data_IF_396647949233
#
_entry.id   IF_396647949233
#
_cell.length_a   1.000
_cell.length_b   1.000
_cell.length_c   1.000
_cell.angle_alpha   90.00
_cell.angle_beta   90.00
_cell.angle_gamma   90.00
#
_symmetry.space_group_name_H-M   'P 1'
#
loop_
_entity.id
_entity.type
_entity.pdbx_description
1 polymer ?
#
# COMPACT_ATOMS: atom_id res chain seq x y z
N UNK A 1 -49.68 9.04 -33.68
CA UNK A 1 -50.09 8.91 -32.17
C UNK A 1 -48.84 8.20 -31.62
N UNK A 2 -48.36 7.08 -31.98
CA UNK A 2 -47.29 6.47 -31.54
C UNK A 2 -45.89 7.58 -31.07
N UNK A 3 -45.26 8.63 -31.89
CA UNK A 3 -44.72 9.76 -31.41
C UNK A 3 -44.98 10.23 -30.35
N UNK A 4 -46.11 10.79 -30.55
CA UNK A 4 -46.43 11.80 -29.06
C UNK A 4 -46.37 11.33 -27.83
N UNK A 5 -46.12 9.66 -27.80
CA UNK A 5 -46.03 9.02 -26.39
C UNK A 5 -44.64 9.06 -26.18
N UNK A 6 -43.85 8.82 -26.98
CA UNK A 6 -42.15 8.72 -27.05
C UNK A 6 -41.64 9.61 -26.64
N UNK A 7 -41.96 11.33 -27.29
CA UNK A 7 -41.60 12.27 -26.72
C UNK A 7 -41.66 12.56 -25.32
N UNK A 8 -43.32 12.22 -25.11
CA UNK A 8 -43.44 12.58 -23.26
C UNK A 8 -42.58 11.31 -22.45
N UNK A 9 -42.68 10.41 -22.92
CA UNK A 9 -41.74 9.32 -22.15
C UNK A 9 -40.11 10.18 -22.05
N UNK A 10 -39.71 10.04 -23.00
CA UNK A 10 -38.29 10.03 -23.25
C UNK A 10 -38.14 11.68 -22.43
N UNK A 11 -39.25 12.77 -22.56
CA UNK A 11 -39.30 13.93 -21.57
C UNK A 11 -39.54 13.71 -20.15
N UNK A 12 -39.99 13.04 -19.25
CA UNK A 12 -39.71 12.14 -17.82
C UNK A 12 -38.61 11.89 -17.87
N UNK A 13 -38.38 10.96 -18.42
CA UNK A 13 -36.99 10.02 -18.50
C UNK A 13 -36.05 11.24 -17.58
N UNK A 14 -35.67 12.22 -18.90
CA UNK A 14 -34.37 13.25 -18.86
C UNK A 14 -34.94 14.21 -17.59
N UNK A 15 -36.48 14.68 -17.93
CA UNK A 15 -36.50 15.54 -16.06
C UNK A 15 -35.96 15.19 -15.29
N UNK A 16 -36.24 13.48 -14.58
CA UNK A 16 -36.86 12.62 -13.97
C UNK A 16 -34.70 12.25 -13.81
N UNK A 17 -34.09 12.02 -14.58
CA UNK A 17 -32.77 12.25 -14.53
C UNK A 17 -31.65 13.19 -14.00
N UNK A 18 -32.21 14.63 -14.80
CA UNK A 18 -31.57 16.18 -14.16
C UNK A 18 -32.33 15.95 -12.62
N UNK A 19 -33.75 15.84 -12.12
CA UNK A 19 -34.10 16.08 -10.88
C UNK A 19 -32.78 15.39 -9.78
N UNK A 20 -32.30 13.80 -10.41
CA UNK A 20 -31.63 13.06 -9.82
C UNK A 20 -30.40 13.67 -9.80
N UNK A 21 -29.45 14.19 -10.92
CA UNK A 21 -28.31 14.96 -11.03
C UNK A 21 -27.80 16.40 -10.48
N UNK A 22 -29.69 17.01 -9.74
CA UNK A 22 -29.23 17.76 -8.96
C UNK A 22 -29.74 17.43 -7.37
N UNK A 23 -30.22 16.52 -7.44
CA UNK A 23 -30.14 15.92 -5.76
C UNK A 23 -29.31 15.72 -5.14
N UNK A 24 -28.08 14.92 -6.23
CA UNK A 24 -27.14 14.28 -6.31
C UNK A 24 -25.96 15.29 -5.93
N UNK A 25 -25.81 16.59 -6.90
CA UNK A 25 -25.32 17.91 -6.56
C UNK A 25 -25.22 18.38 -5.32
N UNK A 26 -26.84 18.44 -4.43
CA UNK A 26 -27.20 19.34 -3.55
C UNK A 26 -26.64 18.29 -2.52
N UNK A 27 -26.77 16.61 -2.21
CA UNK A 27 -26.49 16.45 -1.13
C UNK A 27 -24.68 15.80 -0.99
N UNK A 28 -24.32 16.09 -2.30
CA UNK A 28 -22.53 16.25 -2.18
C UNK A 28 -22.14 17.58 -1.38
N UNK A 29 -22.88 18.32 -2.48
CA UNK A 29 -22.54 20.16 -1.71
C UNK A 29 -22.98 19.78 -0.06
N UNK A 30 -24.00 19.40 0.42
CA UNK A 30 -24.24 19.32 2.00
C UNK A 30 -22.95 18.55 2.84
N UNK A 31 -23.10 17.44 1.97
CA UNK A 31 -22.08 16.69 2.73
C UNK A 31 -20.50 17.31 3.26
N UNK A 32 -20.14 18.41 1.92
CA UNK A 32 -19.16 18.79 1.91
C UNK A 32 -18.86 19.89 3.20
N UNK A 33 -20.04 20.63 3.47
CA UNK A 33 -20.04 21.71 4.69
C UNK A 33 -19.11 20.60 5.90
N UNK A 34 -19.39 19.60 6.03
CA UNK A 34 -18.67 18.83 7.35
C UNK A 34 -17.62 18.02 7.00
N UNK A 35 -17.17 18.36 6.00
CA UNK A 35 -15.29 17.44 5.92
C UNK A 35 -14.33 17.93 6.66
N UNK A 36 -13.73 17.42 7.72
CA UNK A 36 -12.99 17.47 8.30
C UNK A 36 -11.70 18.34 7.55
N UNK A 37 -10.71 19.70 8.29
CA UNK A 37 -9.79 20.04 7.80
C UNK A 37 -9.03 19.95 8.86
N UNK A 38 -8.67 19.20 9.65
CA UNK A 38 -7.78 19.18 11.10
C UNK A 38 -8.01 17.73 11.33
N UNK A 39 -6.99 17.01 12.17
CA UNK A 39 -7.66 16.36 12.85
C UNK A 39 -7.93 16.63 14.26
N UNK A 40 -8.98 15.83 15.02
CA UNK A 40 -9.91 15.58 15.99
C UNK A 40 -9.05 15.81 17.17
N UNK A 41 -8.22 14.86 17.20
CA UNK A 41 -7.25 15.30 18.55
C UNK A 41 -5.84 15.24 17.89
N UNK A 42 -4.91 17.12 17.61
CA UNK A 42 -4.05 16.98 17.20
C UNK A 42 -3.07 16.82 17.86
N UNK A 43 -2.76 16.77 19.25
CA UNK A 43 -1.32 16.52 20.01
C UNK A 43 -1.59 15.13 20.25
N UNK A 44 -2.71 14.54 20.37
CA UNK A 44 -2.10 12.65 20.96
C UNK A 44 -3.29 11.83 20.25
N UNK A 45 -2.79 10.37 20.08
CA UNK A 45 -3.52 9.43 19.59
C UNK A 45 -4.89 9.34 20.36
N UNK A 46 -5.94 9.55 18.88
CA UNK A 46 -7.10 9.15 19.17
C UNK A 46 -7.17 7.59 19.89
N UNK A 47 -8.73 7.37 20.27
CA UNK A 47 -8.75 5.69 20.83
C UNK A 47 -9.19 4.97 19.59
N UNK A 48 -9.51 5.63 18.36
CA UNK A 48 -9.61 4.85 17.30
C UNK A 48 -7.78 4.45 16.67
N UNK A 49 -7.14 5.64 16.83
CA UNK A 49 -5.67 5.61 16.31
C UNK A 49 -5.23 4.55 17.19
N UNK A 50 -4.88 4.71 18.62
CA UNK A 50 -4.80 3.88 19.32
C UNK A 50 -5.09 2.15 18.43
N UNK A 51 -6.14 1.95 18.50
CA UNK A 51 -6.73 0.72 17.91
C UNK A 51 -6.15 0.27 16.79
N UNK A 52 -5.92 1.26 15.94
CA UNK A 52 -5.79 0.61 14.81
C UNK A 52 -4.02 -0.04 14.77
N UNK A 53 -3.12 1.22 15.55
CA UNK A 53 -1.94 0.77 15.82
C UNK A 53 -1.93 -0.49 16.09
N UNK A 54 -2.55 -0.74 17.74
CA UNK A 54 -2.19 -1.75 18.41
C UNK A 54 -3.23 -2.84 17.47
N UNK A 55 -3.86 -3.05 16.42
CA UNK A 55 -4.02 -3.88 15.36
C UNK A 55 -3.34 -4.03 14.54
N UNK A 56 -2.25 -3.70 14.14
CA UNK A 56 -1.44 -3.36 13.32
C UNK A 56 -0.33 -4.65 14.22
N UNK A 57 0.16 -4.27 15.57
CA UNK A 57 1.07 -4.96 15.61
C UNK A 57 0.76 -6.68 16.20
N UNK A 58 -0.86 -6.35 16.80
CA UNK A 58 -1.66 -7.74 16.84
C UNK A 58 -1.25 -8.92 15.63
N UNK A 59 -1.94 -8.09 14.23
CA UNK A 59 -1.66 -8.77 13.13
C UNK A 59 -0.82 -9.44 12.80
N UNK A 60 0.38 -8.63 12.85
CA UNK A 60 1.89 -8.88 12.54
C UNK A 60 2.28 -10.04 13.43
N UNK A 61 2.06 -10.00 15.03
CA UNK A 61 2.67 -10.48 15.73
C UNK A 61 2.01 -12.52 15.78
N UNK A 62 0.68 -12.32 15.46
CA UNK A 62 0.17 -13.25 15.41
C UNK A 62 0.36 -14.06 14.10
N UNK A 63 0.15 -13.60 13.26
CA UNK A 63 -0.37 -14.31 11.63
C UNK A 63 1.02 -13.72 10.60
N UNK A 64 1.91 -12.96 11.35
CA UNK A 64 3.03 -12.55 10.53
C UNK A 64 4.58 -14.03 10.06
N UNK A 65 4.22 -14.73 10.90
CA UNK A 65 5.14 -16.04 10.73
C UNK A 65 4.05 -16.96 9.24
N UNK A 66 3.17 -16.77 9.13
CA UNK A 66 2.18 -17.45 8.09
C UNK A 66 2.91 -16.89 7.23
N UNK A 67 3.13 -15.67 6.81
CA UNK A 67 3.13 -15.08 5.60
C UNK A 67 4.87 -14.97 5.45
N UNK A 68 5.52 -14.30 6.31
CA UNK A 68 6.93 -13.90 6.14
C UNK A 68 7.48 -14.78 7.46
N UNK A 69 7.96 -15.62 7.35
CA UNK A 69 9.28 -16.62 8.50
C UNK A 69 10.13 -15.29 9.33
N UNK A 70 9.74 -15.32 10.55
CA UNK A 70 10.82 -14.07 11.40
C UNK A 70 10.35 -12.61 11.66
N UNK A 71 9.50 -12.71 10.92
CA UNK A 71 8.33 -11.09 10.48
C UNK A 71 7.82 -11.04 11.72
N UNK A 72 6.94 -11.71 12.28
CA UNK A 72 5.93 -11.81 13.65
C UNK A 72 7.28 -11.15 14.77
N UNK A 73 8.45 -11.84 14.89
CA UNK A 73 9.27 -11.40 16.03
C UNK A 73 9.92 -10.06 15.67
N UNK A 74 10.62 -9.31 14.89
CA UNK A 74 10.75 -8.34 14.12
C UNK A 74 10.36 -6.66 15.35
N UNK A 75 11.52 -6.32 15.52
CA UNK A 75 11.15 -5.03 16.85
C UNK A 75 11.04 -4.15 16.21
N UNK A 76 9.88 -3.56 15.82
CA UNK A 76 9.35 -2.63 14.36
C UNK A 76 8.36 -1.77 15.29
N UNK A 77 8.91 -0.55 15.74
CA UNK A 77 8.13 0.39 16.53
C UNK A 77 7.58 1.30 15.20
N UNK A 78 6.28 1.28 15.69
CA UNK A 78 5.57 2.64 14.99
C UNK A 78 5.72 3.92 15.11
N UNK A 79 5.29 4.95 13.97
CA UNK A 79 5.26 6.22 13.78
C UNK A 79 4.77 6.30 13.20
N UNK A 80 3.87 7.57 13.53
CA UNK A 80 2.53 8.01 12.80
C UNK A 80 2.49 9.50 13.25
N UNK A 81 2.16 10.09 11.95
CA UNK A 81 2.29 11.86 12.85
C UNK A 81 0.71 11.95 11.71
N UNK A 82 0.46 13.16 12.02
CA UNK A 82 -0.84 14.39 11.43
C UNK A 82 -0.25 15.28 11.09
N UNK A 83 -1.26 16.55 11.06
CA UNK A 83 -0.90 17.85 10.26
C UNK A 83 0.22 18.47 11.51
N UNK A 84 0.26 18.58 12.68
CA UNK A 84 0.98 19.26 13.83
C UNK A 84 2.01 18.10 14.84
N UNK A 85 1.61 17.07 14.62
CA UNK A 85 2.66 15.67 15.82
C UNK A 85 3.13 14.71 14.86
N UNK A 86 4.40 14.14 15.39
CA UNK A 86 4.40 12.69 14.95
C UNK A 86 4.36 12.27 16.43
N UNK A 87 3.87 10.88 16.23
CA UNK A 87 3.65 10.10 17.47
C UNK A 87 4.44 8.53 17.32
N UNK A 88 5.34 8.33 18.33
CA UNK A 88 6.24 7.32 18.31
C UNK A 88 6.10 5.89 19.59
N UNK A 89 4.97 4.96 19.25
CA UNK A 89 4.93 3.81 19.76
C UNK A 89 5.55 2.47 19.58
N UNK A 90 5.54 1.40 20.36
CA UNK A 90 6.59 0.81 21.22
C UNK A 90 7.98 0.80 20.91
N UNK A 91 8.51 2.08 21.15
CA UNK A 91 10.16 2.45 21.49
C UNK A 91 10.08 3.42 23.03
N UNK A 92 10.85 2.49 23.76
CA UNK A 92 11.34 3.14 24.81
C UNK A 92 12.49 4.00 24.59
N UNK A 93 12.52 4.92 25.46
CA UNK A 93 13.61 5.97 25.62
C UNK A 93 14.30 6.46 24.19
N UNK A 94 13.20 7.00 23.02
CA UNK A 94 13.97 7.37 21.68
C UNK A 94 14.67 7.98 21.64
N UNK A 95 15.96 8.19 21.17
CA UNK A 95 17.28 9.43 20.81
C UNK A 95 16.17 10.54 19.51
N UNK A 96 16.81 11.22 19.57
CA UNK A 96 16.31 13.04 19.12
C UNK A 96 16.26 12.59 17.62
N UNK A 97 14.38 12.91 16.99
CA UNK A 97 14.35 12.97 15.48
C UNK A 97 14.27 11.62 14.79
N UNK A 98 14.65 11.25 13.53
CA UNK A 98 14.66 10.20 12.77
C UNK A 98 15.34 10.60 11.54
N UNK A 99 15.94 9.20 11.03
CA UNK A 99 16.58 9.52 9.61
C UNK A 99 16.20 9.05 8.47
N UNK A 100 15.85 9.84 7.56
CA UNK A 100 15.12 9.24 5.99
C UNK A 100 16.08 8.21 5.58
N UNK A 101 15.73 7.29 4.97
CA UNK A 101 16.21 6.51 4.37
C UNK A 101 15.72 6.24 2.60
N UNK A 102 16.45 5.87 2.08
CA UNK A 102 18.61 6.00 2.14
C UNK A 102 19.11 7.33 2.06
N UNK A 103 18.77 8.17 2.48
CA UNK A 103 19.91 9.39 2.64
C UNK A 103 20.25 9.82 3.37
N UNK A 104 20.06 9.19 4.46
CA UNK A 104 20.29 9.17 5.77
C UNK A 104 19.92 10.84 6.47
N UNK A 105 19.09 11.26 6.03
CA UNK A 105 19.16 12.93 5.95
C UNK A 105 17.99 13.17 7.73
N UNK A 106 18.58 13.73 8.57
CA UNK A 106 18.22 13.87 9.82
C UNK A 106 16.90 14.81 10.09
N UNK A 107 15.99 14.33 10.60
CA UNK A 107 14.91 15.04 10.16
C UNK A 107 13.88 15.24 12.21
N UNK A 108 12.83 15.90 12.49
CA UNK A 108 13.02 15.75 13.78
C UNK A 108 13.60 16.62 14.76
N UNK A 109 12.97 16.18 15.87
CA UNK A 109 13.92 16.69 17.42
C UNK A 109 13.48 15.90 18.71
N UNK A 110 14.30 16.57 19.70
CA UNK A 110 13.24 15.36 20.85
C UNK A 110 11.89 15.36 20.84
N UNK A 111 11.96 13.65 21.20
CA UNK A 111 10.80 13.61 21.71
C UNK A 111 10.37 13.94 23.43
N UNK A 112 9.02 13.63 23.12
CA UNK A 112 8.02 14.08 24.56
C UNK A 112 6.99 13.29 24.96
N UNK A 113 7.02 13.06 26.35
CA UNK A 113 6.27 11.45 26.78
C UNK A 113 4.73 12.00 26.68
N UNK A 114 4.18 11.64 25.91
CA UNK A 114 2.07 12.34 25.75
C UNK A 114 1.84 12.43 27.13
N UNK A 115 1.84 13.29 27.62
CA UNK A 115 0.82 13.72 29.32
C UNK A 115 0.02 12.78 29.43
N UNK A 116 -0.50 12.30 30.44
CA UNK A 116 -1.55 11.99 31.11
C UNK A 116 -2.01 10.63 30.20
N UNK A 117 -1.36 10.34 28.60
CA UNK A 117 -1.97 9.44 27.89
C UNK A 117 -1.20 8.33 27.69
N UNK A 118 -1.30 7.14 26.97
CA UNK A 118 -0.59 5.85 26.96
C UNK A 118 -1.31 4.86 25.93
N UNK A 119 -0.60 4.30 25.37
CA UNK A 119 -0.54 3.29 23.69
C UNK A 119 0.03 1.74 24.90
N UNK A 120 -1.19 1.16 25.05
CA UNK A 120 -0.84 -0.24 25.18
C UNK A 120 -0.48 -0.83 26.86
N UNK A 121 -0.76 0.63 27.90
CA UNK A 121 -0.38 0.74 29.13
C UNK A 121 0.97 0.94 29.01
N UNK A 122 1.36 1.46 28.12
CA UNK A 122 3.51 2.17 27.74
C UNK A 122 3.29 3.18 27.53
N UNK A 123 4.44 4.09 28.09
CA UNK A 123 4.69 5.72 27.56
C UNK A 123 4.80 5.81 26.10
N UNK A 124 4.05 6.89 24.96
CA UNK A 124 4.41 6.86 23.82
C UNK A 124 4.81 8.28 23.85
N UNK A 125 5.55 8.62 22.56
CA UNK A 125 6.11 9.84 22.39
C UNK A 125 5.46 10.46 21.33
N UNK A 126 5.41 12.32 21.03
CA UNK A 126 5.44 12.49 20.46
C UNK A 126 6.09 13.91 20.03
N UNK A 127 6.48 14.65 18.97
CA UNK A 127 7.15 15.61 18.76
C UNK A 127 6.62 16.56 17.73
N UNK A 128 6.52 18.08 17.75
CA UNK A 128 5.75 18.87 17.01
C UNK A 128 6.23 18.87 15.22
N UNK A 129 5.77 18.70 14.24
CA UNK A 129 6.33 19.01 13.20
C UNK A 129 5.88 20.15 12.97
N UNK A 130 6.69 20.92 12.67
CA UNK A 130 6.77 22.79 12.58
C UNK A 130 6.29 23.28 11.00
N UNK A 131 6.75 22.14 9.88
CA UNK A 131 6.89 22.11 8.83
C UNK A 131 5.66 21.13 8.06
N UNK A 132 4.67 21.08 7.01
CA UNK A 132 3.84 20.45 6.39
C UNK A 132 5.03 19.23 5.81
N UNK A 133 6.03 20.05 4.77
CA UNK A 133 6.71 19.54 3.77
C UNK A 133 7.95 18.46 4.51
N UNK A 134 8.25 18.73 6.43
CA UNK A 134 8.97 18.12 7.01
C UNK A 134 8.58 17.23 8.04
N UNK A 135 7.57 16.17 7.21
CA UNK A 135 6.70 14.90 8.04
C UNK A 135 7.90 13.43 8.20
N UNK A 136 7.78 12.50 8.81
CA UNK A 136 8.28 11.39 8.44
C UNK A 136 7.51 10.89 7.18
N UNK A 137 8.11 10.54 6.37
CA UNK A 137 7.91 9.54 5.34
C UNK A 137 6.46 8.66 5.47
N UNK A 138 6.06 8.67 4.49
CA UNK A 138 4.73 7.54 4.15
C UNK A 138 5.67 6.32 3.72
N UNK A 139 6.94 6.10 4.71
CA UNK A 139 7.94 4.80 4.27
C UNK A 139 8.59 4.64 5.31
N UNK A 140 9.81 4.00 5.11
CA UNK A 140 10.53 3.14 6.55
C UNK A 140 11.40 4.15 6.98
N UNK A 141 11.35 4.49 8.11
CA UNK A 141 13.11 5.55 8.80
C UNK A 141 13.67 4.40 9.73
N UNK A 142 14.99 5.76 9.95
CA UNK A 142 15.73 5.05 11.12
C UNK A 142 15.29 5.82 12.65
N UNK A 143 15.47 5.21 13.42
CA UNK A 143 15.29 6.27 14.56
C UNK A 143 16.53 5.25 15.82
N UNK A 144 17.28 6.17 15.99
CA UNK A 144 18.42 5.35 16.56
C UNK A 144 19.27 4.10 15.66
N UNK A 145 19.44 3.22 16.44
CA UNK A 145 19.55 1.67 15.88
C UNK A 145 18.36 0.97 15.47
N UNK A 146 17.18 1.53 15.49
CA UNK A 146 16.11 0.95 14.61
C UNK A 146 14.99 1.10 13.51
N UNK A 147 15.12 0.12 12.85
CA UNK A 147 14.02 0.53 11.73
C UNK A 147 12.66 0.53 12.54
N UNK A 148 12.15 1.91 11.92
CA UNK A 148 10.38 2.11 12.54
C UNK A 148 9.81 2.41 11.00
N UNK A 149 8.74 1.86 11.16
CA UNK A 149 7.63 1.97 10.32
C UNK A 149 7.04 3.39 10.44
N UNK A 150 7.20 4.00 9.24
CA UNK A 150 6.20 5.32 9.56
C UNK A 150 4.76 5.66 8.01
N UNK A 151 3.70 5.94 8.35
CA UNK A 151 2.37 6.34 8.09
C UNK A 151 1.82 7.57 8.48
N UNK A 152 1.15 8.44 7.79
CA UNK A 152 0.13 9.10 8.46
C UNK A 152 -0.81 8.79 9.68
N UNK A 153 -1.66 9.09 10.43
CA UNK A 153 -2.75 8.30 10.85
C UNK A 153 -4.11 8.81 10.18
N UNK A 154 -4.79 7.70 9.86
CA UNK A 154 -5.75 7.20 9.03
C UNK A 154 -7.15 8.29 9.52
N UNK A 155 -6.93 9.39 10.16
CA UNK A 155 -7.96 10.62 9.95
C UNK A 155 -7.43 11.70 8.77
N UNK A 156 -6.06 11.66 8.86
CA UNK A 156 -4.80 12.79 8.42
C UNK A 156 -4.86 12.42 6.94
N UNK A 157 -4.55 11.40 6.81
CA UNK A 157 -4.76 10.43 5.67
C UNK A 157 -5.74 10.95 4.66
N UNK A 158 -7.32 10.75 5.31
CA UNK A 158 -8.42 11.39 4.59
C UNK A 158 -8.23 12.94 4.73
N UNK A 159 -7.78 13.50 5.80
CA UNK A 159 -8.11 14.92 5.22
C UNK A 159 -7.06 15.21 4.20
N UNK A 160 -5.90 15.00 4.45
CA UNK A 160 -4.89 15.20 2.98
C UNK A 160 -4.89 14.31 1.81
N UNK A 161 -5.45 13.44 1.61
CA UNK A 161 -6.58 13.20 0.29
C UNK A 161 -7.26 14.37 -0.12
N UNK A 162 -8.24 14.34 0.93
CA UNK A 162 -9.88 15.44 0.34
C UNK A 162 -8.52 17.16 0.13
N UNK A 163 -7.76 17.64 0.84
CA UNK A 163 -6.90 18.62 0.57
C UNK A 163 -6.48 18.76 -0.78
N UNK A 164 -5.46 17.70 -1.18
CA UNK A 164 -4.87 17.76 -2.72
C UNK A 164 -5.81 17.66 -3.64
N UNK A 165 -6.75 16.79 -3.50
CA UNK A 165 -8.23 16.50 -4.58
C UNK A 165 -8.32 18.13 -4.54
N UNK A 166 -9.10 18.46 -3.55
CA UNK A 166 -9.33 19.79 -3.42
C UNK A 166 -8.53 20.98 -3.91
N UNK A 167 -7.02 21.04 -4.11
CA UNK A 167 -6.46 22.03 -4.66
C UNK A 167 -6.62 21.71 -6.25
N UNK A 168 -6.17 20.74 -6.68
CA UNK A 168 -5.82 19.89 -8.27
C UNK A 168 -7.82 20.80 -9.28
N UNK A 169 -8.63 20.25 -8.10
CA UNK A 169 -10.16 20.68 -8.81
C UNK A 169 -9.93 21.92 -9.18
N UNK A 170 -10.96 22.10 -10.71
CA UNK A 170 -11.26 23.33 -11.13
C UNK A 170 -12.44 24.18 -9.54
N UNK A 171 -11.97 25.46 -9.74
CA UNK A 171 -12.71 25.82 -8.28
C UNK A 171 -14.35 25.61 -8.33
N UNK A 172 -14.93 25.86 -9.08
CA UNK A 172 -16.56 25.37 -9.42
C UNK A 172 -16.67 23.84 -9.28
N UNK A 173 -16.26 23.32 -9.51
CA UNK A 173 -16.40 21.73 -9.06
C UNK A 173 -15.91 21.55 -7.67
N UNK A 174 -15.23 22.28 -6.75
CA UNK A 174 -14.94 21.89 -5.18
C UNK A 174 -15.90 21.82 -4.15
N UNK A 175 -16.90 22.05 -4.29
CA UNK A 175 -18.19 22.36 -3.93
C UNK A 175 -18.90 21.08 -4.26
N UNK A 176 -18.71 20.73 -4.92
CA UNK A 176 -20.04 19.75 -5.40
C UNK A 176 -19.59 18.24 -5.95
N UNK A 177 -18.04 18.02 -5.91
CA UNK A 177 -17.54 16.97 -5.98
C UNK A 177 -17.58 16.09 -4.74
N UNK A 178 -17.93 14.50 -5.16
CA UNK A 178 -17.78 14.04 -3.97
C UNK A 178 -16.54 13.09 -2.87
N UNK A 179 -15.98 13.66 -1.77
CA UNK A 179 -15.09 13.36 -1.47
C UNK A 179 -15.14 12.47 -0.50
N UNK A 180 -16.89 12.26 0.09
CA UNK A 180 -17.20 11.20 0.86
C UNK A 180 -16.93 9.70 0.13
N UNK A 181 -17.58 9.79 -0.71
CA UNK A 181 -17.57 8.59 -1.75
C UNK A 181 -16.20 8.63 -2.59
N UNK A 182 -15.57 8.94 -2.69
CA UNK A 182 -14.02 9.20 -2.97
C UNK A 182 -13.05 8.15 -2.27
N UNK A 183 -13.41 9.06 -1.02
CA UNK A 183 -12.57 8.45 0.35
C UNK A 183 -13.21 6.67 0.25
N UNK A 184 -14.22 6.73 0.40
CA UNK A 184 -14.46 5.29 0.61
C UNK A 184 -14.17 4.37 -0.31
N UNK A 185 -14.15 4.88 -1.90
CA UNK A 185 -13.76 3.66 -2.67
C UNK A 185 -12.50 3.49 -2.87
N UNK A 186 -11.47 4.44 -2.69
CA UNK A 186 -9.78 4.47 -2.52
C UNK A 186 -9.38 3.79 -0.81
N UNK A 187 -9.55 4.28 0.19
CA UNK A 187 -8.97 4.41 1.64
C UNK A 187 -10.12 4.15 2.55
N UNK A 188 -11.29 3.55 1.92
CA UNK A 188 -12.44 4.00 3.24
C UNK A 188 -12.48 2.83 4.37
N UNK A 189 -12.00 1.57 4.11
CA UNK A 189 -12.12 0.48 5.14
C UNK A 189 -10.36 0.65 5.62
N UNK A 190 -10.64 0.30 7.14
CA UNK A 190 -9.67 0.49 8.20
C UNK A 190 -8.94 -0.26 7.85
N UNK A 191 -8.90 -1.99 7.06
CA UNK A 191 -8.07 -2.96 6.39
C UNK A 191 -7.34 -1.99 6.08
N UNK A 192 -7.82 -1.43 4.86
CA UNK A 192 -7.03 -0.59 3.79
C UNK A 192 -5.58 0.12 4.72
N UNK A 193 -6.43 1.10 5.29
CA UNK A 193 -5.44 1.56 6.68
C UNK A 193 -4.19 0.46 7.00
N UNK A 194 -4.56 -0.47 7.80
CA UNK A 194 -3.73 -1.58 8.43
C UNK A 194 -2.78 -2.40 7.23
N UNK A 195 -3.22 -2.31 6.30
CA UNK A 195 -2.28 -3.23 5.12
C UNK A 195 -1.41 -2.05 4.79
N UNK A 196 -1.31 -0.98 4.97
CA UNK A 196 -0.77 0.17 4.17
C UNK A 196 0.25 0.46 5.33
N UNK A 197 0.36 0.37 6.67
CA UNK A 197 0.83 0.36 8.20
C UNK A 197 2.26 -1.24 7.77
N UNK A 198 1.13 -2.47 7.31
CA UNK A 198 2.30 -3.18 7.51
C UNK A 198 2.78 -3.85 6.49
N UNK A 199 2.79 -2.94 5.70
CA UNK A 199 3.41 -2.35 4.09
C UNK A 199 5.21 -1.79 4.34
N UNK A 200 4.44 -0.94 5.10
CA UNK A 200 5.72 0.02 5.67
C UNK A 200 6.74 -0.70 6.41
N UNK A 201 6.03 -1.36 7.74
CA UNK A 201 6.38 -2.58 8.67
C UNK A 201 7.09 -3.32 7.75
N UNK A 202 6.98 -4.34 6.64
CA UNK A 202 7.42 -4.83 5.62
C UNK A 202 8.89 -4.14 5.35
N UNK A 203 9.23 -2.69 4.96
CA UNK A 203 10.07 -2.62 4.32
C UNK A 203 11.30 -2.05 5.64
N UNK A 204 10.48 -1.89 6.78
CA UNK A 204 11.13 -1.46 8.46
C UNK A 204 12.17 -3.23 8.88
N UNK A 205 11.33 -4.29 8.03
CA UNK A 205 11.83 -5.66 8.30
C UNK A 205 12.82 -5.94 7.22
N UNK A 206 12.82 -5.48 5.78
CA UNK A 206 14.06 -5.68 4.82
C UNK A 206 15.06 -4.88 5.69
N UNK A 207 15.01 -3.67 5.80
CA UNK A 207 15.80 -2.57 6.37
C UNK A 207 16.40 -3.66 7.46
N UNK A 208 15.94 -4.26 8.17
CA UNK A 208 16.68 -5.43 9.78
C UNK A 208 17.11 -6.13 8.85
N UNK A 209 16.94 -7.13 7.71
CA UNK A 209 17.43 -7.79 7.20
C UNK A 209 18.21 -7.75 6.58
N UNK A 210 18.33 -6.60 5.28
CA UNK A 210 19.41 -6.46 4.38
C UNK A 210 19.19 -4.84 3.66
N UNK A 211 20.39 -4.33 5.18
CA UNK A 211 19.92 -2.19 4.93
C UNK A 211 20.70 -2.16 3.76
N UNK A 212 21.64 -2.45 3.44
CA UNK A 212 22.69 -1.50 2.22
C UNK A 212 21.65 -2.32 0.94
N UNK A 213 20.81 -3.41 0.84
CA UNK A 213 20.24 -3.69 -0.14
C UNK A 213 18.62 -2.98 -0.51
N UNK A 214 18.16 -2.55 0.84
CA UNK A 214 17.25 -1.62 0.89
C UNK A 214 17.58 -0.79 0.26
N UNK A 215 18.43 0.00 0.55
CA UNK A 215 19.06 1.55 0.25
C UNK A 215 19.06 1.30 -1.39
N UNK A 216 19.86 0.68 -1.52
CA UNK A 216 20.42 0.34 -3.29
C UNK A 216 19.28 0.21 -4.23
N UNK A 217 17.67 -0.48 -3.61
CA UNK A 217 16.51 -0.42 -4.01
C UNK A 217 16.19 0.86 -4.53
N UNK A 218 15.56 1.80 -3.08
CA UNK A 218 15.50 2.97 -3.04
C UNK A 218 16.13 3.84 -4.07
N UNK A 219 17.54 3.75 -4.12
CA UNK A 219 18.30 4.50 -4.58
C UNK A 219 17.84 4.33 -6.28
N UNK A 220 17.12 3.35 -6.60
CA UNK A 220 17.21 2.72 -8.02
C UNK A 220 16.31 3.54 -8.72
N UNK A 221 15.30 4.31 -7.86
CA UNK A 221 14.17 5.07 -8.22
C UNK A 221 14.58 6.12 -9.32
N UNK A 222 15.82 7.01 -8.70
CA UNK A 222 16.70 7.98 -9.61
C UNK A 222 16.29 8.16 -11.46
N UNK A 223 16.51 6.73 -11.78
CA UNK A 223 16.44 6.19 -13.02
C UNK A 223 15.07 5.85 -13.57
N UNK A 224 14.03 5.93 -12.73
CA UNK A 224 12.36 5.62 -13.17
C UNK A 224 11.92 6.67 -14.38
N UNK A 225 12.31 8.07 -13.81
CA UNK A 225 11.45 8.97 -15.19
C UNK A 225 12.58 8.56 -16.65
N UNK A 226 13.68 7.76 -16.37
CA UNK A 226 14.46 7.79 -17.69
C UNK A 226 13.69 6.12 -18.22
N UNK A 227 13.35 5.22 -17.48
CA UNK A 227 12.78 4.07 -17.97
C UNK A 227 11.81 3.89 -19.20
N UNK A 228 12.05 3.37 -19.88
CA UNK A 228 11.33 3.44 -21.28
C UNK A 228 9.64 3.35 -21.04
N UNK A 229 8.94 3.57 -20.24
CA UNK A 229 7.12 3.80 -19.80
C UNK A 229 6.85 4.15 -21.37
N UNK A 230 7.01 5.10 -21.87
CA UNK A 230 6.23 5.55 -23.25
C UNK A 230 6.20 4.82 -24.23
N UNK A 231 7.08 3.87 -24.38
CA UNK A 231 8.06 2.88 -25.96
C UNK A 231 6.27 2.22 -26.22
N UNK A 232 5.83 2.69 -27.29
CA UNK A 232 4.98 1.55 -27.78
C UNK A 232 5.32 0.27 -28.30
N UNK A 233 6.50 -0.10 -28.67
CA UNK A 233 6.77 -1.60 -28.73
C UNK A 233 6.87 -2.55 -27.96
N UNK A 234 7.14 -1.84 -26.30
CA UNK A 234 6.91 -2.34 -25.00
C UNK A 234 5.67 -2.50 -24.67
N UNK A 235 4.59 -1.69 -24.79
CA UNK A 235 3.52 -2.06 -24.46
C UNK A 235 2.67 -3.34 -24.62
N UNK A 236 2.65 -3.73 -25.92
CA UNK A 236 2.20 -5.04 -25.84
C UNK A 236 2.90 -6.19 -25.40
N UNK A 237 4.13 -6.44 -25.14
CA UNK A 237 5.12 -7.04 -24.61
C UNK A 237 4.60 -7.23 -23.48
N UNK A 238 4.71 -5.95 -22.70
CA UNK A 238 4.46 -6.50 -21.59
C UNK A 238 2.96 -6.93 -20.87
N UNK A 239 2.05 -6.13 -21.96
CA UNK A 239 0.84 -6.77 -21.74
C UNK A 239 0.43 -8.67 -21.76
N UNK A 240 1.44 -8.98 -22.48
CA UNK A 240 1.28 -10.31 -22.74
C UNK A 240 2.54 -10.85 -21.32
N UNK A 241 3.39 -10.30 -21.34
CA UNK A 241 3.79 -10.51 -19.63
C UNK A 241 3.29 -10.51 -18.68
N UNK A 242 2.56 -9.38 -18.11
CA UNK A 242 1.88 -9.59 -17.04
C UNK A 242 0.68 -10.61 -17.31
N UNK A 243 -0.37 -10.63 -18.17
CA UNK A 243 -1.22 -11.86 -18.34
C UNK A 243 -0.72 -13.32 -18.14
N UNK A 244 0.48 -13.71 -19.20
CA UNK A 244 1.10 -14.95 -18.45
C UNK A 244 1.30 -15.20 -16.77
N UNK A 245 2.34 -13.74 -16.15
CA UNK A 245 2.28 -13.83 -15.00
C UNK A 245 0.97 -14.35 -14.22
N UNK A 246 -0.26 -13.12 -14.26
CA UNK A 246 -1.26 -13.15 -13.98
C UNK A 246 -2.07 -14.42 -13.96
N UNK A 247 -1.71 -15.45 -14.93
CA UNK A 247 -2.22 -16.67 -15.51
C UNK A 247 -1.46 -17.86 -14.86
N UNK A 248 -0.02 -17.73 -14.63
CA UNK A 248 0.71 -18.36 -13.76
C UNK A 248 0.12 -18.69 -12.53
N UNK A 249 -0.04 -17.18 -11.43
CA UNK A 249 -0.50 -16.91 -10.29
C UNK A 249 -1.44 -17.62 -9.65
N UNK A 250 -2.58 -17.40 -10.91
CA UNK A 250 -4.09 -18.30 -10.95
C UNK A 250 -4.30 -19.68 -11.01
N UNK A 251 -3.43 -20.56 -11.38
CA UNK A 251 -3.64 -21.73 -12.60
C UNK A 251 -4.28 -21.85 -11.23
N UNK A 252 -4.84 -23.59 -11.92
CA UNK A 252 -5.21 -24.44 -11.09
C UNK A 252 -4.53 -25.95 -10.16
N UNK A 253 -3.56 -25.76 -10.76
CA UNK A 253 -2.42 -26.61 -11.35
C UNK A 253 -1.24 -26.12 -10.49
N UNK A 254 -0.03 -26.90 -9.98
CA UNK A 254 1.18 -26.72 -10.00
C UNK A 254 1.88 -26.92 -11.29
N UNK A 255 1.33 -27.70 -12.39
CA UNK A 255 2.16 -28.08 -13.51
C UNK A 255 1.67 -26.91 -14.43
N UNK A 256 0.59 -26.52 -14.71
CA UNK A 256 -0.18 -25.39 -15.17
C UNK A 256 0.87 -24.08 -14.91
N UNK A 257 0.77 -23.79 -13.35
CA UNK A 257 1.79 -22.90 -13.33
C UNK A 257 3.11 -22.43 -13.61
N UNK A 258 3.38 -23.81 -13.32
CA UNK A 258 5.09 -23.83 -14.07
C UNK A 258 5.38 -23.70 -15.41
N UNK A 259 4.31 -24.16 -16.09
CA UNK A 259 4.04 -24.14 -17.72
C UNK A 259 4.38 -22.60 -17.60
N UNK A 260 3.28 -21.91 -17.65
CA UNK A 260 2.79 -20.21 -17.55
C UNK A 260 4.21 -19.59 -17.00
N UNK A 261 4.80 -20.37 -15.73
CA UNK A 261 5.73 -19.32 -15.29
C UNK A 261 7.42 -19.21 -16.11
N UNK A 262 7.42 -20.23 -17.25
CA UNK A 262 8.19 -20.96 -18.08
C UNK A 262 8.23 -19.64 -19.12
N UNK A 263 6.68 -19.37 -19.40
CA UNK A 263 6.56 -18.62 -20.51
C UNK A 263 6.19 -17.18 -20.32
N UNK A 264 6.17 -16.91 -18.95
CA UNK A 264 6.69 -15.61 -18.90
C UNK A 264 8.09 -15.28 -18.57
N UNK A 265 8.35 -15.71 -17.86
CA UNK A 265 10.28 -15.79 -17.69
C UNK A 265 10.99 -15.52 -19.17
N UNK A 266 10.49 -16.88 -20.61
CA UNK A 266 10.85 -16.20 -21.45
C UNK A 266 10.59 -15.10 -22.10
N UNK A 267 9.07 -14.68 -22.26
CA UNK A 267 8.45 -13.33 -22.75
C UNK A 267 9.41 -12.11 -22.20
N UNK A 268 9.43 -12.57 -20.49
CA UNK A 268 10.62 -11.36 -19.89
C UNK A 268 11.73 -11.59 -20.76
N UNK A 269 12.43 -12.13 -20.94
CA UNK A 269 14.29 -12.12 -21.47
C UNK A 269 13.93 -11.48 -23.11
N UNK A 270 12.37 -11.81 -23.93
CA UNK A 270 12.41 -11.67 -24.94
C UNK A 270 12.06 -10.22 -24.87
N UNK A 271 11.45 -9.42 -24.03
CA UNK A 271 10.94 -8.30 -24.32
C UNK A 271 12.40 -7.49 -23.86
N UNK A 272 12.79 -7.70 -22.93
CA UNK A 272 14.01 -6.67 -22.64
C UNK A 272 15.43 -6.94 -23.91
N UNK A 273 15.17 -7.93 -24.35
CA UNK A 273 16.56 -8.38 -25.53
C UNK A 273 15.56 -7.59 -26.57
N UNK A 274 14.35 -7.26 -27.08
CA UNK A 274 13.93 -6.87 -28.29
C UNK A 274 14.15 -5.54 -28.66
N UNK A 275 14.20 -4.94 -27.07
CA UNK A 275 13.90 -3.67 -26.49
C UNK A 275 15.07 -2.63 -26.45
N UNK A 276 16.29 -3.95 -26.62
CA UNK A 276 17.85 -3.77 -26.24
C UNK A 276 17.75 -2.42 -24.88
N UNK A 277 16.90 -3.74 -24.13
CA UNK A 277 16.95 -2.88 -22.20
C UNK A 277 18.24 -2.70 -21.78
N UNK A 278 18.63 -1.31 -21.13
CA UNK A 278 20.17 -1.87 -20.67
C UNK A 278 20.14 -2.05 -19.63
N UNK A 279 21.04 -2.70 -19.33
CA UNK A 279 20.73 -3.37 -17.21
C UNK A 279 20.84 -2.67 -16.24
N UNK A 280 20.77 -0.96 -16.65
CA UNK A 280 20.18 -0.39 -15.03
C UNK A 280 18.83 -0.34 -15.29
N UNK A 281 18.08 -0.75 -15.94
CA UNK A 281 16.78 -0.71 -16.18
C UNK A 281 16.12 -2.02 -15.76
N UNK A 282 17.26 -2.78 -16.40
CA UNK A 282 16.78 -4.20 -15.98
C UNK A 282 17.04 -4.52 -14.17
N UNK A 283 18.11 -4.13 -13.35
CA UNK A 283 17.91 -3.88 -12.08
C UNK A 283 16.88 -3.28 -11.25
N UNK A 284 16.06 -1.68 -12.35
CA UNK A 284 15.09 -1.24 -11.70
C UNK A 284 14.36 -1.83 -11.72
N UNK A 285 13.84 -3.28 -12.43
CA UNK A 285 12.74 -3.70 -12.48
C UNK A 285 12.76 -4.95 -11.28
N UNK A 286 13.81 -4.99 -11.51
CA UNK A 286 14.21 -6.05 -10.31
C UNK A 286 14.28 -5.76 -8.98
N UNK A 287 14.89 -4.59 -8.62
CA UNK A 287 14.96 -3.74 -7.48
C UNK A 287 13.56 -4.04 -6.84
N UNK A 288 12.79 -2.78 -7.68
CA UNK A 288 11.45 -2.53 -7.21
C UNK A 288 10.36 -3.67 -7.23
N UNK A 289 10.43 -4.52 -8.13
CA UNK A 289 9.80 -5.98 -7.62
C UNK A 289 9.83 -6.20 -6.25
N UNK A 290 11.21 -6.64 -6.14
CA UNK A 290 11.77 -6.62 -4.70
C UNK A 290 11.38 -6.13 -3.35
N UNK A 291 11.52 -4.56 -3.06
CA UNK A 291 11.39 -3.53 -2.59
C UNK A 291 9.71 -3.86 -2.55
N UNK A 292 9.27 -2.82 -3.48
CA UNK A 292 7.65 -2.85 -3.18
C UNK A 292 7.02 -3.90 -3.47
N UNK A 293 7.36 -4.33 -4.59
CA UNK A 293 6.35 -5.64 -5.14
C UNK A 293 6.30 -7.17 -3.70
N UNK A 294 7.87 -7.30 -2.85
CA UNK A 294 7.21 -7.83 -1.50
C UNK A 294 6.47 -7.29 -0.59
N UNK A 295 6.86 -5.84 -0.34
CA UNK A 295 6.14 -5.55 0.65
C UNK A 295 4.69 -5.51 0.15
N UNK A 296 3.69 -5.26 -1.49
CA UNK A 296 2.50 -5.52 -1.71
C UNK A 296 2.14 -7.18 -1.59
N UNK A 297 2.92 -8.05 -1.52
CA UNK A 297 2.64 -9.23 -1.64
C UNK A 297 2.39 -9.07 0.07
N UNK A 298 2.78 -8.60 1.43
CA UNK A 298 3.08 -8.72 2.68
C UNK A 298 1.50 -8.21 2.79
N UNK A 299 1.26 -6.69 2.24
CA UNK A 299 0.45 -6.18 3.04
C UNK A 299 -1.14 -7.10 3.02
N UNK A 300 -1.09 -7.72 1.38
CA UNK A 300 -2.06 -7.98 0.85
C UNK A 300 -2.13 -9.42 1.66
N UNK A 301 -1.21 -10.20 2.05
CA UNK A 301 -1.32 -11.88 2.29
C UNK A 301 -1.73 -12.20 3.69
N UNK A 302 -1.32 -10.70 5.03
CA UNK A 302 -1.55 -10.95 6.44
C UNK A 302 -3.10 -10.61 6.44
N UNK A 303 -3.61 -9.23 5.84
CA UNK A 303 -4.83 -9.46 5.19
C UNK A 303 -5.73 -10.84 5.14
N UNK A 304 -5.19 -11.20 4.05
CA UNK A 304 -5.72 -12.61 3.64
C UNK A 304 -5.93 -13.70 4.78
N UNK A 305 -4.66 -14.01 5.62
CA UNK A 305 -4.34 -14.85 6.34
C UNK A 305 -5.83 -14.51 7.47
N UNK A 306 -5.38 -13.26 8.27
CA UNK A 306 -6.70 -12.94 8.91
C UNK A 306 -7.86 -13.39 8.44
N UNK A 307 -8.46 -12.93 7.05
CA UNK A 307 -10.09 -13.92 6.92
C UNK A 307 -9.60 -15.23 6.99
N UNK A 308 -8.57 -15.97 6.65
CA UNK A 308 -8.54 -17.05 6.56
C UNK A 308 -8.65 -18.01 7.86
N UNK A 309 -8.09 -17.46 8.73
CA UNK A 309 -7.94 -17.90 10.23
C UNK A 309 -9.04 -18.12 10.93
N UNK A 310 -9.82 -18.82 10.89
CA UNK A 310 -10.99 -18.98 11.85
C UNK A 310 -11.09 -18.34 13.18
N UNK A 311 -10.02 -18.56 13.97
CA UNK A 311 -10.00 -18.02 15.35
C UNK A 311 -8.98 -16.69 15.43
N UNK A 312 -8.77 -16.41 14.30
CA UNK A 312 -8.45 -15.07 14.66
C UNK A 312 -9.35 -13.81 14.64
N UNK A 313 -8.89 -13.60 16.23
CA UNK A 313 -9.58 -12.12 17.04
C UNK A 313 -9.05 -11.05 16.92
N UNK A 314 -9.66 -10.29 16.36
CA UNK A 314 -8.57 -8.51 16.34
C UNK A 314 -8.84 -7.87 17.62
N UNK A 315 -7.70 -6.80 17.49
CA UNK A 315 -7.88 -6.30 18.64
C UNK A 315 -9.52 -5.48 19.43
N UNK A 316 -9.37 -5.68 20.67
CA UNK A 316 -10.84 -5.28 21.44
C UNK A 316 -12.02 -3.57 20.35
N UNK A 317 -10.19 -2.70 20.64
CA UNK A 317 -10.61 -1.68 19.94
C UNK A 317 -11.45 -1.15 18.81
N UNK A 318 -11.20 -2.40 17.67
CA UNK A 318 -11.65 -2.14 16.77
C UNK A 318 -13.54 -2.61 17.02
N UNK A 319 -13.99 -2.99 17.59
CA UNK A 319 -15.48 -2.95 17.60
C UNK A 319 -15.62 -1.90 17.46
N UNK A 320 -14.95 -0.44 18.07
CA UNK A 320 -15.47 0.81 17.50
C UNK A 320 -15.46 1.48 16.53
N UNK A 321 -14.93 0.60 15.60
CA UNK A 321 -14.76 1.75 14.08
C UNK A 321 -16.27 0.86 13.47
N UNK A 322 -16.48 1.89 12.93
CA UNK A 322 -17.71 1.71 11.74
C UNK A 322 -17.09 1.21 10.36
N UNK A 323 -15.24 1.50 10.27
CA UNK A 323 -15.56 1.44 8.64
C UNK A 323 -14.41 -0.20 8.55
N UNK A 324 -14.19 -0.72 9.96
CA UNK A 324 -14.08 -1.96 9.75
C UNK A 324 -14.49 -3.17 9.62
N UNK A 325 -14.46 -3.99 9.10
CA UNK A 325 -15.10 -5.46 8.44
C UNK A 325 -14.95 -6.52 8.65
N UNK A 326 -13.80 -6.53 9.97
CA UNK A 326 -13.74 -7.89 10.69
C UNK A 326 -12.25 -8.58 9.15
N UNK A 327 -11.86 -7.97 8.85
CA UNK A 327 -11.05 -8.38 7.26
C UNK A 327 -12.33 -9.87 6.72
N UNK A 328 -13.82 -9.16 6.56
CA UNK A 328 -14.52 -10.27 5.95
C UNK A 328 -14.53 -10.21 4.31
N UNK A 329 -13.78 -8.82 3.47
CA UNK A 329 -13.79 -8.53 2.27
C UNK A 329 -12.17 -8.95 1.78
N UNK A 330 -11.89 -9.51 2.64
CA UNK A 330 -10.37 -9.62 2.35
C UNK A 330 -9.77 -10.31 1.12
N UNK A 331 -10.21 -11.89 1.58
CA UNK A 331 -10.63 -12.63 0.31
C UNK A 331 -10.83 -11.97 -0.81
N UNK A 332 -11.53 -11.60 -1.18
CA UNK A 332 -12.05 -11.19 -2.40
C UNK A 332 -11.26 -9.79 -3.10
N UNK A 333 -10.61 -8.87 -1.63
CA UNK A 333 -9.92 -7.64 -2.37
C UNK A 333 -8.33 -8.62 -2.52
N UNK A 334 -7.99 -9.21 -2.35
CA UNK A 334 -6.90 -10.23 -2.84
C UNK A 334 -7.02 -10.50 -4.25
N UNK A 335 -7.94 -11.45 -4.40
CA UNK A 335 -8.35 -11.60 -5.97
C UNK A 335 -8.46 -10.19 -6.52
N UNK A 336 -9.15 -9.36 -6.17
CA UNK A 336 -9.29 -8.10 -7.27
C UNK A 336 -7.92 -7.15 -7.27
N UNK A 337 -7.25 -7.92 -6.38
CA UNK A 337 -5.89 -6.50 -6.89
C UNK A 337 -4.63 -8.37 -7.36
N UNK A 338 -4.56 -9.25 -7.35
CA UNK A 338 -4.50 -9.91 -8.22
C UNK A 338 -4.61 -9.51 -10.17
N UNK A 339 -6.19 -9.64 -10.24
CA UNK A 339 -6.65 -9.32 -11.14
C UNK A 339 -6.16 -8.38 -11.57
N UNK A 340 -5.70 -7.52 -10.89
CA UNK A 340 -4.87 -5.88 -11.27
C UNK A 340 -3.59 -5.80 -11.97
N UNK A 341 -3.30 -6.61 -11.63
CA UNK A 341 -1.31 -7.12 -12.48
C UNK A 341 -1.87 -7.34 -13.99
N UNK A 342 -3.26 -7.64 -14.31
CA UNK A 342 -3.36 -7.48 -16.12
C UNK A 342 -3.28 -6.14 -16.57
N UNK A 343 -3.78 -5.00 -15.56
CA UNK A 343 -4.11 -3.77 -16.16
C UNK A 343 -3.00 -2.71 -16.07
N UNK A 344 -1.95 -3.14 -15.38
CA UNK A 344 -0.96 -2.07 -15.28
C UNK A 344 0.29 -2.18 -16.34
N UNK A 345 0.05 -2.81 -17.68
CA UNK A 345 0.50 -2.58 -18.60
C UNK A 345 0.58 -1.15 -19.38
N UNK A 346 -1.27 -0.69 -18.98
CA UNK A 346 -1.63 0.98 -19.19
C UNK A 346 -1.32 1.68 -18.29
N UNK A 347 -0.39 1.65 -16.74
CA UNK A 347 0.04 2.33 -16.00
C UNK A 347 1.89 2.40 -16.30
N UNK A 348 2.17 4.00 -16.82
CA UNK A 348 3.37 4.26 -17.12
C UNK A 348 3.77 5.02 -15.84
N UNK A 349 3.87 3.91 -15.11
CA UNK A 349 4.27 4.47 -13.55
C UNK A 349 4.75 2.94 -13.02
N UNK A 350 5.60 3.48 -12.05
CA UNK A 350 6.45 2.16 -10.68
C UNK A 350 5.88 1.51 -10.36
N UNK A 351 4.39 1.62 -9.95
CA UNK A 351 3.48 0.70 -9.49
C UNK A 351 2.74 -0.55 -10.67
N UNK A 352 3.62 -0.57 -11.63
CA UNK A 352 3.85 -1.85 -12.25
C UNK A 352 4.58 -3.11 -11.58
N UNK A 353 5.83 -2.63 -10.82
CA UNK A 353 6.45 -3.80 -10.38
C UNK A 353 6.49 -3.71 -9.22
N UNK A 354 5.48 -3.58 -8.63
CA UNK A 354 4.42 -3.88 -6.96
C UNK A 354 3.33 -4.85 -7.16
N UNK A 355 3.28 -4.71 -8.49
CA UNK A 355 2.04 -5.93 -9.11
C UNK A 355 2.85 -6.85 -9.55
N UNK A 356 3.96 -6.57 -10.43
CA UNK A 356 4.73 -7.93 -11.00
C UNK A 356 5.37 -8.64 -9.69
N UNK A 357 6.07 -8.02 -8.91
CA UNK A 357 6.76 -8.85 -7.51
C UNK A 357 5.60 -9.26 -6.93
N UNK A 358 4.73 -8.43 -6.56
CA UNK A 358 3.34 -9.32 -5.53
C UNK A 358 2.86 -10.54 -6.60
N UNK A 359 2.88 -10.54 -7.49
CA UNK A 359 2.36 -11.99 -8.17
C UNK A 359 3.48 -12.80 -8.64
N UNK A 360 4.84 -12.49 -8.51
CA UNK A 360 5.71 -13.10 -8.66
C UNK A 360 6.25 -13.60 -7.35
N UNK A 361 5.66 -13.08 -6.07
CA UNK A 361 5.72 -13.52 -4.91
C UNK A 361 4.58 -14.54 -4.87
N UNK A 362 3.47 -14.32 -5.29
CA UNK A 362 2.34 -15.28 -5.09
C UNK A 362 2.45 -16.91 -5.41
N UNK A 363 3.01 -16.92 -6.99
CA UNK A 363 3.30 -17.67 -7.67
C UNK A 363 4.84 -18.38 -6.71
N UNK A 364 5.54 -17.87 -6.18
CA UNK A 364 6.64 -18.30 -5.37
C UNK A 364 6.41 -19.52 -4.42
N UNK A 365 4.77 -18.58 -3.68
CA UNK A 365 4.38 -19.61 -2.73
C UNK A 365 3.60 -20.84 -3.31
N UNK A 366 3.33 -21.14 -4.23
CA UNK A 366 3.24 -22.41 -4.90
C UNK A 366 4.19 -23.42 -5.46
N UNK A 367 5.29 -22.10 -6.29
CA UNK A 367 6.02 -23.43 -6.98
C UNK A 367 7.77 -23.89 -5.71
N UNK A 368 8.01 -22.92 -5.06
CA UNK A 368 8.90 -23.21 -4.57
C UNK A 368 8.73 -22.95 -3.11
N UNK A 369 8.31 -24.03 -2.51
CA UNK A 369 8.05 -23.99 -0.74
C UNK A 369 9.31 -23.58 -0.04
N UNK A 370 9.81 -22.49 0.47
CA UNK A 370 10.82 -21.74 1.23
C UNK A 370 11.41 -21.17 0.60
N UNK A 371 11.43 -20.16 -0.11
CA UNK A 371 11.43 -19.55 -1.28
C UNK A 371 11.84 -18.14 -0.43
N UNK A 372 11.26 -17.65 0.44
CA UNK A 372 10.95 -16.38 1.52
C UNK A 372 12.70 -16.27 2.17
N UNK A 373 13.25 -17.61 2.70
CA UNK A 373 14.21 -17.83 3.22
C UNK A 373 15.82 -16.93 2.31
N UNK A 374 15.55 -17.68 0.81
CA UNK A 374 16.45 -16.92 -0.36
C UNK A 374 15.97 -15.38 -0.72
N UNK A 375 15.06 -15.11 -0.40
CA UNK A 375 14.34 -14.16 -1.35
C UNK A 375 15.19 -12.62 -0.83
N UNK A 376 15.47 -12.71 0.21
CA UNK A 376 16.47 -11.61 1.47
C UNK A 376 17.84 -11.62 1.28
N UNK A 377 18.30 -12.85 0.61
CA UNK A 377 19.70 -12.97 0.09
C UNK A 377 20.66 -11.87 -0.70
N UNK A 378 21.61 -11.18 -0.47
CA UNK A 378 22.45 -10.63 -1.24
C UNK A 378 21.76 -11.12 -3.22
N UNK A 379 21.93 -10.32 -3.95
CA UNK A 379 22.29 -10.69 -5.38
C UNK A 379 21.34 -12.01 -6.16
N UNK A 380 19.81 -12.21 -4.96
CA UNK A 380 19.04 -13.04 -5.48
C UNK A 380 17.44 -12.02 -5.92
N UNK A 381 16.81 -12.40 -7.20
CA UNK A 381 15.61 -11.59 -7.52
C UNK A 381 14.51 -12.63 -7.33
N UNK A 382 13.57 -11.81 -7.76
CA UNK A 382 12.33 -12.95 -7.73
C UNK A 382 12.02 -13.58 -8.56
N UNK A 383 12.58 -13.07 -9.82
CA UNK A 383 12.56 -14.18 -11.15
C UNK A 383 13.77 -14.94 -11.03
N UNK A 384 14.98 -14.85 -10.41
CA UNK A 384 15.67 -16.11 -10.25
C UNK A 384 15.43 -17.28 -9.51
N UNK A 385 14.45 -16.96 -8.75
CA UNK A 385 14.14 -18.19 -7.73
C UNK A 385 12.60 -18.76 -8.28
N UNK A 386 11.90 -17.98 -9.59
CA UNK A 386 10.95 -18.56 -10.38
C UNK A 386 11.83 -19.44 -11.24
N UNK A 387 12.75 -18.66 -11.83
CA UNK A 387 13.79 -19.90 -12.53
C UNK A 387 14.16 -21.19 -12.51
N UNK A 388 14.69 -21.29 -11.35
CA UNK A 388 15.24 -22.01 -10.06
C UNK A 388 14.05 -23.25 -9.68
N UNK A 389 12.80 -22.24 -9.71
CA UNK A 389 11.55 -23.50 -9.39
C UNK A 389 10.73 -24.79 -10.86
N UNK A 390 10.94 -23.64 -11.73
CA UNK A 390 10.39 -24.43 -12.86
C UNK A 390 11.66 -25.06 -13.86
N UNK A 391 12.83 -25.44 -13.42
CA UNK A 391 13.62 -25.91 -14.15
C UNK A 391 13.39 -27.57 -13.88
#
# INVERSE_FOLDING_TARGET
MRTRKFFRITGFVVAGALLLCIGAVALSTLSNLGLPTRSSTPDRLSELDKAHLAEVSHLRQTLGAQVWPGWEKADIPILVYNEGYAFLVNYSNPPDGWLKVPSGEKRGGPWEAVPGDTFQGTVYYRQRLPDPEITPEAFTVQIGDRWVASFQTREYAQISLISGIRESLPSFLRAIFPYRVMWRLLMGDTETYIGTLEHEAFHAYQGIASPERLAEAESSVQVDSQYPWENPALEDAWQTELNLLYEAARADTKDDAAVLAREFLAQRDQRRAANGLEPEYIDLEQRREWEEGLAKYVELEIQRQAALTEDYIPEPGMNKDPDFKNYATRLRYWSNQLSEVNRMSNRKEDTRFYYSGFAQATLLDRLMPGWKEQALEPDIWLEDLLRQAVQ
#
